data_IF_604451935882
#
_entry.id   IF_604451935882
#
_cell.length_a   1.000
_cell.length_b   1.000
_cell.length_c   1.000
_cell.angle_alpha   90.00
_cell.angle_beta   90.00
_cell.angle_gamma   90.00
#
_symmetry.space_group_name_H-M   'P 1'
#
loop_
_entity.id
_entity.type
_entity.pdbx_description
1 polymer ?
#
# COMPACT_ATOMS: atom_id res chain seq x y z
N UNK A 1 13.39 -6.56 -23.91
CA UNK A 1 12.53 -5.53 -24.80
C UNK A 1 12.61 -4.73 -23.07
N UNK A 2 12.53 -3.32 -23.54
CA UNK A 2 12.42 -2.50 -22.71
C UNK A 2 10.92 -2.30 -22.66
N UNK A 3 10.36 -2.34 -21.89
CA UNK A 3 9.17 -1.65 -21.43
C UNK A 3 8.76 -0.22 -22.12
N UNK A 4 8.17 -0.06 -22.25
CA UNK A 4 7.43 1.45 -22.47
C UNK A 4 7.18 2.53 -21.37
N UNK A 5 7.31 3.24 -21.05
CA UNK A 5 7.26 4.12 -20.04
C UNK A 5 6.39 3.91 -19.30
N UNK A 6 5.46 3.83 -18.17
CA UNK A 6 4.43 3.86 -17.84
C UNK A 6 4.03 4.33 -16.66
N UNK A 7 2.87 5.35 -16.53
CA UNK A 7 2.32 6.64 -15.42
C UNK A 7 2.91 5.65 -13.90
N UNK A 8 3.01 6.71 -13.31
CA UNK A 8 3.27 6.57 -11.54
C UNK A 8 1.89 6.70 -11.08
N UNK A 9 0.58 7.07 -11.52
CA UNK A 9 -0.53 6.83 -11.36
C UNK A 9 -1.29 6.06 -12.01
N UNK A 10 -0.82 5.12 -12.81
CA UNK A 10 -1.09 3.98 -13.96
C UNK A 10 -1.80 2.87 -12.66
N UNK A 11 -2.76 2.20 -13.44
CA UNK A 11 -3.56 1.04 -12.61
C UNK A 11 -2.05 0.08 -12.68
N UNK A 12 -1.90 -0.85 -11.60
CA UNK A 12 -0.84 -1.56 -11.23
C UNK A 12 -1.23 -3.08 -11.55
N UNK A 13 -2.42 -2.90 -11.78
CA UNK A 13 -2.64 -4.63 -12.65
C UNK A 13 -2.49 -4.49 -14.39
N UNK A 14 -2.71 -3.46 -14.61
CA UNK A 14 -2.25 -2.85 -16.15
C UNK A 14 -0.92 -3.18 -16.18
N UNK A 15 0.11 -2.27 -15.41
CA UNK A 15 1.30 -2.21 -15.30
C UNK A 15 1.51 -3.81 -15.50
N UNK A 16 1.51 -4.53 -14.46
CA UNK A 16 1.67 -5.96 -13.88
C UNK A 16 1.49 -7.17 -15.33
N UNK A 17 0.08 -6.48 -15.84
CA UNK A 17 -0.18 -7.41 -16.95
C UNK A 17 0.78 -7.08 -18.17
N UNK A 18 1.17 -5.81 -18.77
CA UNK A 18 1.93 -5.16 -19.82
C UNK A 18 3.21 -5.49 -19.69
N UNK A 19 4.15 -6.32 -18.85
CA UNK A 19 5.01 -6.35 -18.30
C UNK A 19 5.41 -7.65 -18.10
N UNK A 20 3.88 -8.62 -18.41
CA UNK A 20 3.93 -10.07 -18.20
C UNK A 20 4.15 -10.93 -17.33
N UNK A 21 4.34 -9.91 -15.87
CA UNK A 21 4.03 -10.78 -14.55
C UNK A 21 2.80 -11.46 -14.40
N UNK A 22 1.68 -10.88 -14.39
CA UNK A 22 0.12 -11.74 -14.77
C UNK A 22 -0.30 -11.96 -16.20
N UNK A 23 -1.46 -12.89 -15.89
CA UNK A 23 -1.67 -13.06 -17.32
C UNK A 23 -3.06 -12.66 -17.28
N UNK A 24 -3.81 -12.48 -16.45
CA UNK A 24 -5.14 -11.48 -15.87
C UNK A 24 -4.82 -10.59 -15.30
N UNK A 25 -5.91 -9.56 -14.94
CA UNK A 25 -5.98 -8.40 -13.79
C UNK A 25 -6.85 -9.30 -12.77
N UNK A 26 -6.05 -9.62 -11.94
CA UNK A 26 -6.81 -10.13 -10.34
C UNK A 26 -5.54 -9.81 -9.46
N UNK A 27 -5.59 -8.93 -8.28
CA UNK A 27 -5.09 -8.59 -7.51
C UNK A 27 -4.74 -9.68 -6.57
N UNK A 28 -5.10 -11.11 -6.60
CA UNK A 28 -4.76 -12.03 -5.68
C UNK A 28 -3.11 -12.50 -6.78
N UNK A 29 -2.78 -12.04 -7.81
CA UNK A 29 -1.92 -12.75 -8.23
C UNK A 29 -0.41 -11.75 -8.50
N UNK A 30 -0.87 -10.56 -8.11
CA UNK A 30 0.20 -9.44 -7.07
C UNK A 30 0.65 -10.22 -6.28
N UNK A 31 2.36 -9.74 -6.46
CA UNK A 31 2.77 -9.87 -5.04
C UNK A 31 3.39 -9.29 -4.51
N UNK A 32 3.89 -8.87 -3.13
CA UNK A 32 4.28 -8.29 -2.38
C UNK A 32 5.85 -8.34 -1.98
N UNK A 33 6.87 -8.00 -1.61
CA UNK A 33 7.57 -7.92 -0.71
C UNK A 33 7.85 -7.27 0.60
N UNK A 34 7.81 -7.26 1.70
CA UNK A 34 7.27 -6.36 2.69
C UNK A 34 8.54 -6.22 3.47
N UNK A 35 8.33 -4.62 4.02
CA UNK A 35 9.46 -4.48 4.71
C UNK A 35 10.81 -4.25 4.43
N UNK A 36 11.15 -4.00 2.85
CA UNK A 36 12.54 -3.69 1.88
C UNK A 36 13.53 -2.68 2.99
N UNK A 37 13.27 -2.36 3.91
CA UNK A 37 13.98 -1.33 4.64
C UNK A 37 14.63 -1.28 4.77
N UNK A 38 15.63 -2.33 4.58
CA UNK A 38 17.94 -1.78 4.51
C UNK A 38 18.34 -2.91 3.50
N UNK A 39 19.32 -2.59 2.88
CA UNK A 39 20.07 -2.71 1.72
C UNK A 39 19.76 -4.44 1.69
N UNK A 40 19.72 -5.05 2.58
CA UNK A 40 20.18 -7.00 2.35
C UNK A 40 18.57 -6.81 2.12
N UNK A 41 17.32 -6.37 2.72
CA UNK A 41 16.37 -6.94 2.76
C UNK A 41 15.71 -6.00 0.70
N UNK A 42 16.42 -4.93 0.79
CA UNK A 42 15.81 -4.63 -0.35
C UNK A 42 16.62 -5.39 -1.90
N UNK A 43 17.79 -5.56 -1.67
CA UNK A 43 18.82 -6.78 -2.65
C UNK A 43 18.22 -8.01 -2.49
N UNK A 44 17.12 -8.96 -1.61
CA UNK A 44 16.69 -10.03 -1.85
C UNK A 44 15.31 -9.78 -2.20
N UNK A 45 14.82 -8.58 -2.08
CA UNK A 45 13.38 -8.62 -2.61
C UNK A 45 13.87 -8.00 -4.57
N UNK A 46 14.43 -7.45 -4.72
CA UNK A 46 14.79 -6.81 -6.07
C UNK A 46 15.33 -8.22 -6.71
N UNK A 47 15.70 -9.28 -6.20
CA UNK A 47 16.58 -10.65 -7.06
C UNK A 47 15.16 -12.03 -6.79
N UNK A 48 14.30 -11.12 -6.52
CA UNK A 48 12.98 -12.46 -6.30
C UNK A 48 11.67 -12.15 -7.47
N UNK A 49 10.74 -13.16 -6.90
CA UNK A 49 10.00 -13.26 -8.12
C UNK A 49 8.33 -11.95 -7.62
N UNK A 50 8.97 -11.50 -6.12
CA UNK A 50 7.69 -10.52 -6.34
C UNK A 50 8.04 -9.68 -7.01
N UNK A 51 6.36 -9.12 -7.34
CA UNK A 51 5.98 -7.88 -7.86
C UNK A 51 6.49 -6.35 -7.58
N UNK A 52 6.04 -6.45 -6.26
CA UNK A 52 5.72 -4.58 -5.66
C UNK A 52 6.58 -4.89 -4.44
N UNK A 53 7.24 -3.85 -4.16
CA UNK A 53 8.13 -3.71 -2.97
C UNK A 53 7.38 -2.97 -2.02
N UNK A 54 6.94 -3.18 -0.78
CA UNK A 54 6.66 -2.32 0.00
C UNK A 54 7.90 -2.49 1.37
N UNK A 55 7.99 -0.84 1.49
CA UNK A 55 8.97 -0.04 2.47
C UNK A 55 8.63 1.01 3.25
N UNK A 56 8.84 0.60 4.85
CA UNK A 56 8.49 1.98 5.81
C UNK A 56 9.83 3.10 5.87
N UNK A 57 9.40 4.07 5.94
CA UNK A 57 10.24 5.27 5.67
C UNK A 57 10.29 6.25 7.18
N UNK A 58 11.50 6.47 7.26
CA UNK A 58 11.14 6.93 9.02
C UNK A 58 12.21 8.35 8.40
N UNK A 59 12.03 9.37 9.54
CA UNK A 59 13.30 10.25 9.74
C UNK A 59 14.39 10.11 10.53
N UNK A 60 15.36 9.88 10.09
CA UNK A 60 16.92 9.51 10.81
C UNK A 60 17.07 10.00 12.06
N UNK A 61 17.28 9.60 13.33
CA UNK A 61 16.97 10.23 14.41
C UNK A 61 15.44 10.83 14.72
N UNK A 62 14.36 10.15 14.06
CA UNK A 62 13.45 10.59 14.31
C UNK A 62 12.81 11.08 15.99
N UNK A 63 11.93 12.22 16.85
CA UNK A 63 12.06 12.31 17.94
C UNK A 63 13.27 12.03 18.85
N UNK A 64 14.47 12.54 18.74
CA UNK A 64 15.77 12.62 19.25
C UNK A 64 16.45 13.52 19.10
N UNK A 65 17.46 14.24 19.78
CA UNK A 65 18.79 15.11 19.63
C UNK A 65 19.25 14.89 18.62
N UNK A 66 19.02 13.59 17.70
CA UNK A 66 19.70 13.66 16.64
C UNK A 66 19.24 13.42 15.53
N UNK A 67 17.94 14.29 15.03
CA UNK A 67 16.93 14.15 14.54
C UNK A 67 17.58 14.89 12.95
N UNK A 68 17.35 14.39 11.89
CA UNK A 68 17.41 14.91 10.71
C UNK A 68 16.11 15.32 9.80
N UNK A 69 16.57 16.22 8.60
CA UNK A 69 15.58 15.93 7.43
C UNK A 69 16.08 14.79 6.45
N UNK A 70 16.44 13.89 6.85
CA UNK A 70 17.17 12.73 6.32
C UNK A 70 15.50 11.35 6.03
N UNK A 71 14.90 11.22 5.29
CA UNK A 71 14.34 10.07 4.48
C UNK A 71 15.07 8.61 4.92
N UNK A 72 14.81 7.85 5.81
CA UNK A 72 15.38 6.50 5.21
C UNK A 72 14.32 5.23 5.63
N UNK A 73 14.71 4.20 4.93
CA UNK A 73 13.90 2.56 4.89
C UNK A 73 13.74 2.80 6.63
N UNK A 74 12.75 2.35 7.29
CA UNK A 74 12.76 2.16 8.79
C UNK A 74 11.04 2.23 8.95
N UNK A 75 10.79 0.91 9.91
CA UNK A 75 10.10 0.56 10.59
C UNK A 75 10.23 0.83 11.72
N UNK A 76 9.32 2.19 12.78
CA UNK A 76 9.17 2.23 14.03
C UNK A 76 8.87 0.81 14.88
N UNK A 77 10.05 0.81 15.73
CA UNK A 77 11.15 1.51 17.01
C UNK A 77 12.17 1.77 16.00
N UNK A 78 12.31 1.40 15.01
CA UNK A 78 13.81 1.65 13.98
C UNK A 78 13.48 3.59 13.73
N UNK A 79 14.99 4.04 14.24
CA UNK A 79 14.80 5.42 13.95
C UNK A 79 16.46 5.67 13.01
N UNK A 80 16.98 4.43 12.64
CA UNK A 80 18.38 4.44 12.05
C UNK A 80 18.52 3.26 11.21
N UNK A 81 18.75 3.37 10.18
CA UNK A 81 18.90 2.35 8.78
C UNK A 81 19.88 2.79 7.88
N UNK A 82 20.83 1.80 7.26
CA UNK A 82 21.52 1.45 6.11
C UNK A 82 21.60 2.00 4.80
N UNK A 83 20.16 2.21 4.85
CA UNK A 83 19.45 2.81 3.60
C UNK A 83 18.56 4.05 3.43
N UNK A 84 18.87 4.85 2.67
CA UNK A 84 18.16 5.88 2.53
C UNK A 84 17.41 6.04 1.46
N UNK A 85 15.95 6.54 1.59
CA UNK A 85 14.99 6.86 0.78
C UNK A 85 15.56 6.77 -0.43
N UNK A 86 16.49 7.81 -0.69
CA UNK A 86 17.00 8.42 -2.33
C UNK A 86 17.51 6.99 -2.80
N UNK A 87 18.36 6.26 -2.09
CA UNK A 87 19.28 4.97 -2.80
C UNK A 87 18.50 4.21 -2.91
N UNK A 88 17.37 3.71 -1.85
CA UNK A 88 16.18 2.69 -2.43
C UNK A 88 15.92 3.09 -3.68
N UNK A 89 15.01 4.07 -3.64
CA UNK A 89 14.50 4.73 -4.66
C UNK A 89 15.10 4.43 -6.27
N UNK A 90 16.25 5.21 -6.24
CA UNK A 90 17.14 4.72 -7.02
C UNK A 90 17.38 3.64 -7.76
N UNK A 91 17.56 2.67 -6.82
CA UNK A 91 18.16 0.95 -7.04
C UNK A 91 16.56 0.30 -7.61
N UNK A 92 15.70 1.18 -6.62
CA UNK A 92 13.96 0.25 -7.20
C UNK A 92 13.65 1.05 -8.54
N UNK A 93 13.87 1.79 -9.11
CA UNK A 93 14.02 2.71 -10.57
C UNK A 93 14.43 2.15 -11.78
N UNK A 94 15.32 1.42 -10.86
CA UNK A 94 16.31 0.43 -12.15
C UNK A 94 15.45 -0.99 -12.39
N UNK A 95 14.69 -1.13 -11.24
CA UNK A 95 14.33 -2.60 -11.51
C UNK A 95 12.91 -2.54 -12.45
N UNK A 96 11.58 -3.32 -12.50
CA UNK A 96 10.58 -3.54 -13.23
C UNK A 96 9.57 -3.52 -11.84
N UNK A 97 10.14 -3.62 -10.59
CA UNK A 97 8.86 -3.72 -9.63
C UNK A 97 7.96 -2.11 -8.94
N UNK A 98 6.95 -2.13 -8.81
CA UNK A 98 6.43 -1.15 -8.03
C UNK A 98 6.73 -0.83 -6.59
N UNK A 99 6.18 0.19 -6.25
CA UNK A 99 7.16 0.90 -4.30
C UNK A 99 5.85 1.36 -3.92
N UNK A 100 6.13 0.78 -2.63
CA UNK A 100 4.99 1.64 -1.30
C UNK A 100 6.08 2.44 -0.46
N UNK A 101 6.28 4.25 -0.15
CA UNK A 101 7.32 4.56 0.84
C UNK A 101 5.84 5.07 1.94
N UNK A 102 6.58 5.36 2.79
CA UNK A 102 6.40 6.16 4.19
C UNK A 102 6.99 7.23 4.94
N UNK A 103 6.93 8.70 4.54
CA UNK A 103 6.92 9.43 5.25
C UNK A 103 6.56 11.26 4.05
N UNK A 104 5.12 11.55 4.60
CA UNK A 104 4.74 11.76 3.57
C UNK A 104 5.67 13.00 2.55
N UNK A 105 5.46 14.07 2.63
CA UNK A 105 6.61 15.47 2.39
C UNK A 105 7.57 15.23 1.57
N UNK A 106 8.51 14.61 2.64
CA UNK A 106 10.09 14.50 1.84
C UNK A 106 9.84 12.70 0.65
N UNK A 107 9.07 11.87 1.05
CA UNK A 107 9.16 11.10 0.35
C UNK A 107 8.37 11.93 -1.38
N UNK A 108 7.56 12.44 -1.30
CA UNK A 108 6.76 13.11 -2.36
C UNK A 108 7.42 13.94 -3.02
N UNK A 109 8.44 14.90 -2.37
CA UNK A 109 9.75 15.29 -3.02
C UNK A 109 10.55 14.61 -3.69
N UNK A 110 11.12 13.83 -3.11
CA UNK A 110 12.07 12.74 -4.38
C UNK A 110 11.21 11.78 -5.10
N UNK A 111 9.95 11.42 -4.81
CA UNK A 111 9.02 10.94 -5.70
C UNK A 111 8.61 12.44 -7.27
N UNK A 112 8.46 13.50 -7.22
CA UNK A 112 8.72 14.54 -7.88
C UNK A 112 9.80 14.54 -8.72
N UNK A 113 10.86 14.76 -8.10
CA UNK A 113 12.35 14.75 -8.46
C UNK A 113 12.22 13.78 -9.25
N UNK A 114 11.93 12.59 -9.32
CA UNK A 114 12.56 11.43 -10.07
C UNK A 114 11.21 11.26 -11.41
N UNK A 115 9.98 12.02 -11.05
CA UNK A 115 9.21 11.80 -12.25
C UNK A 115 9.78 13.17 -13.19
N UNK A 116 10.13 14.28 -12.74
CA UNK A 116 10.64 15.34 -13.60
C UNK A 116 12.19 15.32 -14.13
N UNK A 117 12.68 14.33 -13.51
CA UNK A 117 14.00 13.53 -14.24
C UNK A 117 13.39 11.94 -15.26
N UNK A 118 12.18 12.09 -15.56
CA UNK A 118 11.70 11.12 -16.38
C UNK A 118 12.27 9.34 -15.82
N UNK A 119 12.71 9.07 -14.41
CA UNK A 119 12.89 8.01 -13.83
C UNK A 119 11.76 7.35 -13.24
N UNK A 120 10.70 7.70 -13.26
CA UNK A 120 9.39 6.65 -12.80
C UNK A 120 8.15 6.37 -13.65
N UNK A 121 8.52 5.34 -14.03
CA UNK A 121 8.24 4.13 -15.11
C UNK A 121 7.50 3.21 -14.81
N UNK A 122 7.05 3.05 -13.09
CA UNK A 122 5.78 2.06 -13.04
C UNK A 122 5.01 2.75 -11.99
N UNK A 123 3.85 1.71 -11.26
CA UNK A 123 2.85 2.53 -10.52
C UNK A 123 3.34 2.65 -9.24
N UNK A 124 3.48 3.80 -8.45
CA UNK A 124 3.75 4.44 -7.20
C UNK A 124 2.49 4.78 -6.23
N UNK A 125 2.89 3.53 -5.21
CA UNK A 125 1.39 3.71 -3.88
C UNK A 125 1.70 4.46 -3.02
N UNK A 126 1.14 5.33 -2.43
CA UNK A 126 1.44 5.88 -0.97
C UNK A 126 0.72 5.66 0.15
N UNK A 127 1.48 4.49 1.11
CA UNK A 127 0.72 3.95 1.93
C UNK A 127 1.04 4.90 3.29
N UNK A 128 -0.33 4.98 4.05
CA UNK A 128 0.00 5.94 5.41
C UNK A 128 -1.78 5.69 6.08
N UNK A 129 -1.25 5.10 7.64
CA UNK A 129 -2.18 5.28 8.47
C UNK A 129 -2.80 6.53 8.67
N UNK A 130 -3.79 6.79 9.37
CA UNK A 130 -4.57 8.41 9.01
C UNK A 130 -5.29 8.88 10.29
N UNK A 131 -5.45 9.78 10.99
CA UNK A 131 -6.74 10.25 11.61
C UNK A 131 -7.46 10.60 10.81
N UNK A 132 -8.63 10.46 10.93
CA UNK A 132 -9.80 11.12 10.09
C UNK A 132 -11.26 10.43 10.99
N UNK A 133 -12.39 11.50 10.90
CA UNK A 133 -13.74 11.31 11.54
C UNK A 133 -13.71 10.72 12.99
N UNK A 134 -14.47 9.81 13.14
CA UNK A 134 -14.81 9.06 14.01
C UNK A 134 -12.82 8.82 15.45
N UNK A 135 -12.14 8.82 14.34
CA UNK A 135 -11.04 9.05 15.79
C UNK A 135 -9.93 10.14 14.75
N UNK A 136 -9.45 10.55 15.82
CA UNK A 136 -8.42 11.51 16.34
C UNK A 136 -7.47 11.34 17.64
N UNK A 137 -6.15 11.03 17.02
CA UNK A 137 -4.70 11.21 17.65
C UNK A 137 -3.81 11.97 17.52
N UNK A 138 -3.10 12.18 18.35
CA UNK A 138 -1.98 13.53 18.15
C UNK A 138 -0.96 13.74 17.13
N UNK A 139 -0.23 12.20 16.89
CA UNK A 139 0.53 11.75 16.65
C UNK A 139 0.23 11.80 14.86
N UNK A 140 -1.12 11.11 14.71
CA UNK A 140 -1.03 10.66 13.35
C UNK A 140 -1.28 12.18 12.34
N UNK A 141 -1.10 11.67 11.23
CA UNK A 141 -1.40 13.03 10.06
C UNK A 141 -2.94 12.32 9.79
N UNK A 142 -3.83 13.78 10.09
CA UNK A 142 -5.17 13.85 9.43
C UNK A 142 -5.46 13.56 7.72
N UNK A 143 -6.39 13.13 7.75
CA UNK A 143 -6.81 12.33 6.42
C UNK A 143 -7.05 14.03 5.52
N UNK A 144 -6.89 14.95 5.92
CA UNK A 144 -6.90 16.11 4.76
C UNK A 144 -6.11 16.30 4.48
N UNK A 145 -4.72 16.53 6.08
CA UNK A 145 -3.43 16.56 5.25
C UNK A 145 -2.96 15.79 4.47
N UNK A 146 -2.92 14.44 4.69
CA UNK A 146 -2.47 13.96 3.69
C UNK A 146 -2.84 13.70 2.31
N UNK A 147 -4.47 14.17 1.87
CA UNK A 147 -4.54 14.60 0.45
C UNK A 147 -4.16 15.92 0.13
N UNK A 148 -4.63 16.71 0.94
CA UNK A 148 -3.45 18.50 0.92
C UNK A 148 -2.50 18.16 0.47
N UNK A 149 -1.21 17.32 1.11
CA UNK A 149 0.19 17.45 0.81
C UNK A 149 0.53 16.11 -0.30
N UNK A 150 -0.33 15.19 -0.66
CA UNK A 150 0.10 14.90 -2.45
C UNK A 150 -0.61 15.36 -3.09
N UNK A 151 -1.78 16.46 -3.18
CA UNK A 151 -2.29 17.35 -4.06
C UNK A 151 -0.96 18.61 -4.23
N UNK A 152 -0.20 18.78 -3.64
CA UNK A 152 0.82 20.20 -3.59
C UNK A 152 2.19 19.97 -3.93
N UNK A 153 2.06 18.26 -3.95
CA UNK A 153 3.81 18.34 -3.78
C UNK A 153 3.37 17.29 -4.68
N UNK A 154 3.17 15.93 -5.08
CA UNK A 154 3.20 15.01 -6.52
C UNK A 154 2.19 13.79 -6.17
N UNK A 155 0.77 14.67 -6.90
CA UNK A 155 -0.66 14.13 -7.07
C UNK A 155 -0.33 12.64 -7.91
N UNK A 156 0.73 12.26 -8.56
CA UNK A 156 0.90 11.31 -9.71
C UNK A 156 1.03 9.71 -9.13
N UNK A 157 -0.10 9.23 -8.55
CA UNK A 157 -0.07 8.43 -7.29
C UNK A 157 -0.95 7.77 -6.86
N UNK A 158 -0.98 6.70 -6.37
CA UNK A 158 -1.88 5.84 -5.58
C UNK A 158 -2.43 5.99 -4.54
N UNK A 159 -3.69 6.37 -4.19
CA UNK A 159 -3.47 6.65 -2.43
C UNK A 159 -4.27 5.28 -1.33
N UNK A 160 -3.31 5.40 -0.75
CA UNK A 160 -3.19 3.71 -0.32
C UNK A 160 -3.44 3.88 1.80
N UNK A 161 -4.65 4.63 1.89
CA UNK A 161 -4.79 4.52 2.92
C UNK A 161 -5.30 3.72 4.02
N UNK A 162 -4.92 3.86 5.46
CA UNK A 162 -5.00 2.46 6.52
C UNK A 162 -5.87 3.37 7.39
N UNK A 163 -6.29 2.41 8.18
CA UNK A 163 -6.86 2.89 9.68
C UNK A 163 -5.90 2.61 10.95
N UNK A 164 -5.91 3.04 11.60
CA UNK A 164 -4.32 2.89 12.75
C UNK A 164 -4.92 1.79 13.10
N UNK A 165 -4.39 0.63 13.79
CA UNK A 165 -4.35 -0.64 14.43
C UNK A 165 -5.38 -0.44 15.85
N UNK A 166 -4.89 0.88 16.55
CA UNK A 166 -5.71 1.30 17.63
C UNK A 166 -7.43 1.63 17.74
N UNK A 167 -7.52 1.72 16.31
CA UNK A 167 -9.29 1.70 16.14
C UNK A 167 -10.11 0.52 15.89
N UNK A 168 -9.34 -0.51 15.76
CA UNK A 168 -9.43 -1.84 14.78
C UNK A 168 -10.02 -2.91 15.93
N UNK A 169 -10.18 -2.33 17.25
CA UNK A 169 -10.14 -3.60 18.36
C UNK A 169 -11.40 -4.52 18.16
N UNK A 170 -12.44 -3.76 17.84
CA UNK A 170 -14.18 -4.37 17.52
C UNK A 170 -14.24 -4.44 16.04
N UNK A 171 -13.20 -4.52 15.28
CA UNK A 171 -13.54 -4.18 13.57
C UNK A 171 -13.66 -3.51 12.88
N UNK A 172 -13.59 -2.93 11.25
CA UNK A 172 -14.13 -2.10 11.03
C UNK A 172 -15.79 -2.05 10.78
N UNK A 173 -15.82 -1.17 11.63
CA UNK A 173 -17.40 -0.44 12.23
C UNK A 173 -17.90 0.25 10.65
N UNK A 174 -19.26 0.47 10.92
CA UNK A 174 -19.87 1.58 9.15
C UNK A 174 -19.01 2.29 9.22
N UNK A 175 -19.19 2.71 10.52
CA UNK A 175 -19.04 4.64 10.67
C UNK A 175 -16.99 4.86 10.18
N UNK A 176 -16.51 3.85 10.14
CA UNK A 176 -14.82 3.73 9.80
C UNK A 176 -15.22 3.44 8.43
N UNK A 177 -16.04 2.80 7.75
CA UNK A 177 -16.23 2.45 6.51
C UNK A 177 -16.51 3.92 5.58
N UNK A 178 -17.39 4.59 6.57
CA UNK A 178 -18.48 5.61 5.78
C UNK A 178 -17.13 6.79 6.12
N UNK A 179 -16.90 6.71 6.76
CA UNK A 179 -15.68 8.17 6.69
C UNK A 179 -14.51 8.17 6.09
N UNK A 180 -14.32 6.69 5.73
CA UNK A 180 -12.89 6.86 4.91
C UNK A 180 -13.57 7.03 3.40
N UNK A 181 -14.63 6.31 3.14
CA UNK A 181 -15.34 6.66 1.76
C UNK A 181 -15.48 8.13 1.55
N UNK A 182 -16.54 8.93 2.45
CA UNK A 182 -16.42 10.25 2.29
C UNK A 182 -14.86 11.49 2.11
N UNK A 183 -14.02 10.54 2.95
CA UNK A 183 -12.76 11.88 3.19
C UNK A 183 -12.39 11.77 1.50
N UNK A 184 -12.34 10.26 0.81
CA UNK A 184 -11.46 10.06 -0.51
C UNK A 184 -12.77 10.34 -1.70
N UNK A 185 -13.59 10.97 -1.68
CA UNK A 185 -14.88 11.22 -2.73
C UNK A 185 -14.40 12.23 -3.28
N UNK A 186 -13.82 12.97 -3.05
CA UNK A 186 -13.27 14.37 -3.86
C UNK A 186 -11.83 14.27 -4.57
N UNK A 187 -11.19 13.22 -3.83
CA UNK A 187 -9.63 12.97 -4.59
C UNK A 187 -9.94 12.47 -6.74
N UNK A 188 -9.13 12.44 -6.97
CA UNK A 188 -9.05 12.40 -8.25
C UNK A 188 -8.42 11.32 -8.61
N UNK A 189 -7.46 11.11 -7.54
CA UNK A 189 -6.19 9.54 -7.94
C UNK A 189 -7.10 8.33 -7.27
N UNK A 190 -6.56 7.40 -8.25
CA UNK A 190 -7.22 5.87 -7.81
C UNK A 190 -7.02 5.75 -5.93
N UNK A 191 -7.73 5.10 -5.12
CA UNK A 191 -7.62 4.69 -3.68
C UNK A 191 -7.90 3.39 -3.33
N UNK A 192 -6.46 2.80 -2.89
CA UNK A 192 -6.48 1.09 -2.34
C UNK A 192 -6.68 1.46 -1.15
N UNK A 193 -7.72 1.22 -0.70
CA UNK A 193 -8.20 0.92 1.08
C UNK A 193 -7.12 -0.11 1.80
N UNK A 194 -6.08 0.37 2.48
CA UNK A 194 -5.14 -0.73 3.62
C UNK A 194 -6.17 -1.84 4.33
N UNK A 195 -6.74 -2.77 4.47
CA UNK A 195 -7.32 -3.45 5.23
C UNK A 195 -6.53 -4.91 5.95
N UNK A 196 -6.78 -4.63 7.19
CA UNK A 196 -6.11 -5.94 7.92
C UNK A 196 -7.23 -7.11 8.46
N UNK A 197 -6.71 -8.11 7.36
CA UNK A 197 -7.65 -9.57 7.30
C UNK A 197 -8.44 -10.16 8.28
N UNK A 198 -7.32 -9.56 9.62
CA UNK A 198 -7.53 -10.46 11.00
C UNK A 198 -9.21 -10.43 11.37
N UNK A 199 -9.31 -8.50 10.97
CA UNK A 199 -10.43 -7.92 11.70
C UNK A 199 -11.53 -8.11 10.69
N UNK A 200 -11.77 -8.68 9.66
CA UNK A 200 -12.62 -8.68 8.52
C UNK A 200 -13.66 -9.48 8.89
N UNK A 201 -13.86 -10.42 9.75
CA UNK A 201 -14.53 -11.35 10.24
C UNK A 201 -15.86 -11.05 11.15
N UNK A 202 -15.70 -9.97 11.51
CA UNK A 202 -16.72 -9.24 12.51
C UNK A 202 -17.48 -7.65 11.24
N UNK A 203 -17.42 -7.69 10.23
CA UNK A 203 -17.78 -6.57 9.42
C UNK A 203 -17.83 -6.93 8.32
N UNK A 204 -17.90 -7.76 7.04
CA UNK A 204 -17.56 -8.32 6.28
C UNK A 204 -18.92 -7.62 5.27
N UNK A 205 -20.15 -7.28 5.92
CA UNK A 205 -20.98 -6.33 5.11
C UNK A 205 -20.44 -4.96 5.15
N UNK A 206 -19.67 -4.28 5.55
CA UNK A 206 -18.83 -3.37 5.27
C UNK A 206 -18.07 -3.09 4.00
N UNK A 207 -17.30 -3.88 4.24
CA UNK A 207 -15.89 -4.02 2.65
C UNK A 207 -16.58 -4.16 1.96
N UNK A 208 -17.90 -4.39 1.58
CA UNK A 208 -18.66 -4.73 0.17
C UNK A 208 -18.92 -3.32 -0.06
N UNK A 209 -19.54 -2.59 0.76
CA UNK A 209 -19.95 -1.33 0.64
C UNK A 209 -19.07 -0.42 -0.21
N UNK A 210 -17.73 -0.41 0.27
CA UNK A 210 -16.48 0.31 -0.16
C UNK A 210 -16.03 -0.29 -1.75
N UNK A 211 -16.26 -1.39 -1.91
CA UNK A 211 -15.88 -1.77 -3.63
C UNK A 211 -17.01 -0.57 -4.57
N UNK A 212 -18.27 -0.82 -4.04
CA UNK A 212 -19.47 -0.12 -5.26
C UNK A 212 -19.60 1.05 -4.62
N UNK A 213 -18.67 2.03 -3.67
CA UNK A 213 -18.59 3.34 -3.31
C UNK A 213 -18.17 4.11 -4.53
N UNK A 214 -17.02 3.53 -5.07
CA UNK A 214 -16.47 4.53 -6.27
C UNK A 214 -15.60 3.44 -7.34
N UNK A 215 -15.64 3.79 -8.79
CA UNK A 215 -15.04 2.74 -9.73
C UNK A 215 -13.25 2.83 -9.41
N UNK A 216 -12.58 4.10 -8.66
CA UNK A 216 -11.36 4.02 -8.77
C UNK A 216 -10.91 3.74 -7.04
N UNK A 217 -12.01 2.97 -6.40
CA UNK A 217 -11.67 2.56 -5.19
C UNK A 217 -10.98 0.81 -5.35
N UNK A 218 -10.12 0.74 -4.49
CA UNK A 218 -9.53 -1.11 -4.47
C UNK A 218 -9.99 -1.45 -2.72
N UNK A 219 -9.26 -2.80 -2.61
CA UNK A 219 -9.09 -2.66 -1.36
C UNK A 219 -7.70 -3.70 -1.39
N UNK A 220 -6.72 -3.64 -0.32
CA UNK A 220 -5.72 -4.29 -0.44
C UNK A 220 -5.74 -4.81 0.96
N UNK A 221 -5.62 -6.28 1.28
CA UNK A 221 -6.18 -7.01 2.52
C UNK A 221 -4.82 -7.30 2.80
N UNK A 222 -4.36 -7.43 4.13
CA UNK A 222 -3.19 -7.24 4.53
C UNK A 222 -2.87 -8.63 5.31
N UNK A 223 -2.68 -8.98 5.83
CA UNK A 223 -2.27 -10.24 6.51
C UNK A 223 -0.57 -10.97 6.92
N UNK A 224 0.12 -10.44 8.12
CA UNK A 224 1.15 -10.46 8.61
C UNK A 224 1.90 -11.63 9.22
N UNK A 225 1.11 -12.46 9.28
CA UNK A 225 1.30 -13.75 10.62
C UNK A 225 1.44 -15.37 9.94
N UNK A 226 1.92 -15.51 10.24
CA UNK A 226 1.95 -17.16 9.82
C UNK A 226 1.25 -18.16 10.26
N UNK A 227 0.66 -17.35 11.81
CA UNK A 227 0.28 -18.30 12.82
C UNK A 227 -1.25 -18.18 13.29
N UNK A 228 -2.03 -17.94 12.69
CA UNK A 228 -3.58 -18.27 12.48
C UNK A 228 -3.98 -18.89 11.80
N UNK A 229 -4.88 -19.67 12.43
CA UNK A 229 -5.53 -21.48 11.24
C UNK A 229 -6.51 -21.01 10.50
N UNK A 230 -5.30 -20.96 8.90
CA UNK A 230 -6.45 -20.53 7.54
C UNK A 230 -7.92 -20.03 7.64
N UNK A 231 -8.74 -20.94 8.54
CA UNK A 231 -10.09 -21.41 8.39
C UNK A 231 -10.85 -20.72 8.68
N UNK A 232 -9.83 -19.22 9.67
CA UNK A 232 -11.53 -18.72 10.24
C UNK A 232 -12.28 -16.94 9.10
N UNK A 233 -10.80 -16.97 8.09
CA UNK A 233 -11.30 -16.16 7.29
C UNK A 233 -11.16 -16.12 6.04
N UNK A 234 -10.87 -16.96 5.14
CA UNK A 234 -11.08 -17.38 4.05
C UNK A 234 -12.22 -17.27 3.18
N UNK A 235 -13.57 -17.59 3.71
CA UNK A 235 -14.56 -17.55 3.32
C UNK A 235 -14.79 -15.90 2.91
N UNK A 236 -14.23 -14.76 3.81
CA UNK A 236 -14.19 -13.53 3.68
C UNK A 236 -13.65 -12.85 2.82
N UNK A 237 -12.37 -13.11 2.56
CA UNK A 237 -11.53 -13.26 1.54
C UNK A 237 -12.17 -13.45 0.15
N UNK A 238 -12.34 -15.04 0.35
CA UNK A 238 -13.41 -15.48 -1.29
C UNK A 238 -13.92 -14.84 -1.76
N UNK A 239 -15.15 -14.10 -0.47
CA UNK A 239 -16.48 -13.22 -0.77
C UNK A 239 -16.10 -11.94 -1.69
N UNK A 240 -14.74 -11.14 -1.22
CA UNK A 240 -14.48 -9.87 -1.26
C UNK A 240 -14.12 -10.24 -3.06
N UNK A 241 -12.93 -11.50 -3.60
CA UNK A 241 -12.28 -11.37 -4.19
C UNK A 241 -13.73 -11.37 -5.66
N UNK A 242 -14.14 -12.60 -5.62
CA UNK A 242 -15.69 -13.07 -6.27
C UNK A 242 -16.75 -11.57 -6.24
N UNK A 243 -16.46 -10.88 -6.05
CA UNK A 243 -17.23 -9.35 -6.43
C UNK A 243 -16.42 -8.21 -7.06
N UNK A 244 -14.98 -8.89 -6.93
CA UNK A 244 -14.20 -7.70 -7.89
C UNK A 244 -12.48 -7.94 -7.88
N UNK A 245 -12.28 -9.17 -8.73
CA UNK A 245 -10.86 -9.41 -8.81
C UNK A 245 -10.24 -8.56 -9.14
N UNK A 246 -10.07 -7.69 -9.95
CA UNK A 246 -9.37 -6.21 -10.43
C UNK A 246 -8.87 -5.12 -9.02
N UNK A 247 -10.21 -5.25 -8.32
CA UNK A 247 -9.69 -4.26 -7.17
C UNK A 247 -9.91 -4.75 -6.05
N UNK A 248 -8.99 -5.99 -5.86
CA UNK A 248 -9.31 -6.81 -4.50
C UNK A 248 -7.42 -7.65 -4.81
N UNK A 249 -6.83 -6.48 -3.24
CA UNK A 249 -5.18 -6.55 -3.74
C UNK A 249 -5.37 -7.93 -2.25
N UNK A 250 -4.35 -9.10 -2.72
CA UNK A 250 -3.71 -9.61 -1.62
C UNK A 250 -2.23 -9.49 -0.40
N UNK A 251 -2.34 -8.72 0.40
CA UNK A 251 -0.41 -8.33 1.03
C UNK A 251 -0.86 -9.22 2.04
N UNK A 252 -0.30 -10.89 1.52
CA UNK A 252 -0.26 -11.96 2.36
C UNK A 252 0.65 -12.87 2.20
N UNK A 253 1.12 -13.68 3.12
CA UNK A 253 1.46 -15.31 2.72
C UNK A 253 1.17 -16.04 1.74
N UNK A 254 2.20 -17.00 0.82
CA UNK A 254 1.31 -17.77 -0.02
C UNK A 254 0.70 -18.45 0.10
N UNK A 255 0.91 -19.04 1.14
CA UNK A 255 -0.24 -20.25 1.42
C UNK A 255 -1.74 -19.57 1.76
N UNK A 256 -1.63 -18.36 1.93
CA UNK A 256 -3.21 -17.89 2.16
C UNK A 256 -3.49 -17.59 0.78
N UNK A 257 -3.21 -17.25 0.20
CA UNK A 257 -3.36 -16.42 -1.71
C UNK A 257 -3.96 -17.80 -2.38
N UNK A 258 -2.98 -19.39 -2.11
CA UNK A 258 -3.40 -20.22 -2.96
C UNK A 258 -4.24 -21.06 -2.03
N UNK A 259 -5.03 -20.73 -1.11
CA UNK A 259 -6.28 -21.31 -0.21
C UNK A 259 -7.19 -20.60 -0.68
N UNK A 260 -6.90 -18.91 -1.33
CA UNK A 260 -8.18 -18.17 -1.77
C UNK A 260 -8.49 -18.68 -3.09
N UNK A 261 -7.24 -19.21 -4.14
CA UNK A 261 -7.14 -19.29 -5.67
C UNK A 261 -8.11 -20.45 -5.79
N UNK A 262 -7.67 -21.85 -4.61
CA UNK A 262 -7.90 -23.41 -4.91
C UNK A 262 -9.78 -23.72 -4.58
N UNK A 263 -10.16 -22.47 -4.19
CA UNK A 263 -11.45 -22.32 -3.99
C UNK A 263 -12.74 -21.83 -4.02
N UNK A 264 -12.05 -21.27 -5.34
CA UNK A 264 -12.82 -20.71 -6.06
C UNK A 264 -12.59 -21.21 -7.57
N UNK A 265 -12.44 -22.17 -7.34
CA UNK A 265 -12.31 -23.24 -9.23
C UNK A 265 -13.92 -24.32 -8.83
#
# INVERSE_FOLDING_TARGET
IQSAPFPSDGDMLEFLLQIGEIQEKDGLYATWYHAANNKSEMNKALNSDVMILEADVNVKGYNTANETNIPIMAHPPDIYSDNTLEVWLEAVLKSKKGEQPGTLSLTLELLRQAYDRDLLHHPTWVNMDIAHGAFYIQDYVTGAEFLRTIDQIFPYVTLAPGWPKEVLDEGYKPELVVDMVQLFQGAWQDVSLQLHAETLYRTVTGCRSLLHAQSRFSMTLEHRAEDRGLNTWTASLKAIRAQNRQQSFYNMPNMYREHIANLSA
#
